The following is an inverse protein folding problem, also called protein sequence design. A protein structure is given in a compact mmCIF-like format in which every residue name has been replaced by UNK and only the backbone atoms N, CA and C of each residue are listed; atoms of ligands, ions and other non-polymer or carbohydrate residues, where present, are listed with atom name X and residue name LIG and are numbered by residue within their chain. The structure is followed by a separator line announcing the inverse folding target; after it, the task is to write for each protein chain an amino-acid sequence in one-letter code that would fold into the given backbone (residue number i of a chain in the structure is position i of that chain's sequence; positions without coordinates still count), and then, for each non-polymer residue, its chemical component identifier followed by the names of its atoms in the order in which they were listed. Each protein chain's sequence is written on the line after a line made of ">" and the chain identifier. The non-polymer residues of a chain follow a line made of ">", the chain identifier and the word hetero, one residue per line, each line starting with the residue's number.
data_IF_603093812470
#
_entry.id   IF_603093812470
#
_cell.length_a   1.000
_cell.length_b   1.000
_cell.length_c   1.000
_cell.angle_alpha   90.00
_cell.angle_beta   90.00
_cell.angle_gamma   90.00
#
_symmetry.space_group_name_H-M   'P 1'
#
loop_
_entity.id
_entity.type
_entity.pdbx_description
1 polymer ?
#
# COMPACT_ATOMS: atom_id res chain seq x y z
N UNK A 1 -2.41 -11.34 -9.25
CA UNK A 1 -3.55 -10.90 -8.33
C UNK A 1 -4.44 -10.11 -9.08
N UNK A 2 -5.81 -10.66 -9.21
CA UNK A 2 -6.92 -10.88 -10.68
C UNK A 2 -7.19 -8.82 -10.48
N UNK A 3 -8.37 -8.28 -11.28
CA UNK A 3 -8.37 -6.80 -11.60
C UNK A 3 -9.56 -7.07 -10.48
N UNK A 4 -10.00 -8.04 -9.56
CA UNK A 4 -11.41 -7.85 -8.92
C UNK A 4 -10.65 -7.04 -7.07
N UNK A 5 -9.42 -7.23 -7.16
CA UNK A 5 -8.72 -7.66 -5.74
C UNK A 5 -8.29 -5.75 -5.21
N UNK A 6 -8.84 -5.34 -4.76
CA UNK A 6 -9.44 -3.94 -4.31
C UNK A 6 -7.89 -3.85 -3.44
N UNK A 7 -7.00 -4.38 -3.00
CA UNK A 7 -6.00 -4.05 -2.09
C UNK A 7 -4.69 -4.71 -3.12
N UNK A 8 -4.89 -4.69 -4.01
CA UNK A 8 -3.74 -4.96 -5.17
C UNK A 8 -3.43 -3.38 -6.06
N UNK A 9 -2.52 -3.10 -6.44
CA UNK A 9 -1.60 -2.29 -7.42
C UNK A 9 -3.08 -2.57 -8.48
N UNK A 10 -2.81 -4.01 -9.14
CA UNK A 10 -3.93 -4.22 -10.32
C UNK A 10 -5.62 -3.65 -9.99
N UNK A 11 -6.16 -4.21 -9.03
CA UNK A 11 -7.42 -4.02 -8.90
C UNK A 11 -7.58 -2.72 -8.63
N UNK A 12 -6.76 -1.66 -7.90
CA UNK A 12 -6.93 -0.19 -7.93
C UNK A 12 -7.05 0.79 -9.39
N UNK A 13 -6.02 -0.22 -9.88
CA UNK A 13 -6.08 0.62 -11.53
C UNK A 13 -7.16 0.14 -11.93
N UNK A 14 -7.78 -0.84 -11.65
CA UNK A 14 -9.48 -1.44 -12.69
C UNK A 14 -10.43 -0.76 -11.74
N UNK A 15 -10.16 0.04 -11.00
CA UNK A 15 -11.33 0.32 -10.07
C UNK A 15 -11.29 1.75 -10.02
N UNK A 16 -10.14 2.62 -10.46
CA UNK A 16 -10.00 3.94 -10.61
C UNK A 16 -9.64 4.07 -9.11
N UNK A 17 -8.96 3.20 -8.12
CA UNK A 17 -9.35 4.09 -6.97
C UNK A 17 -8.04 4.32 -6.60
N UNK A 18 -7.86 5.08 -5.64
CA UNK A 18 -6.19 5.32 -4.93
C UNK A 18 -5.83 4.72 -4.24
N UNK A 19 -4.18 4.97 -3.03
CA UNK A 19 -3.92 4.58 -1.89
C UNK A 19 -2.67 4.25 -2.09
N UNK A 20 -1.88 3.55 -0.85
CA UNK A 20 -0.70 3.05 -0.71
C UNK A 20 -0.18 2.31 -1.83
N UNK A 21 -0.72 1.72 -2.13
CA UNK A 21 -0.48 1.03 -3.92
C UNK A 21 -0.49 0.96 -4.83
N UNK A 22 -1.37 2.11 -5.24
CA UNK A 22 -1.51 3.25 -6.01
C UNK A 22 -1.92 4.75 -5.98
N UNK A 23 -0.68 5.55 -5.67
CA UNK A 23 -0.71 6.79 -5.27
C UNK A 23 -1.02 7.71 -6.24
N UNK A 24 -1.57 8.66 -6.38
CA UNK A 24 -1.46 10.11 -7.26
C UNK A 24 -0.80 10.68 -7.70
N UNK A 25 0.38 10.92 -6.58
CA UNK A 25 1.48 11.62 -6.95
C UNK A 25 3.24 11.01 -6.14
N UNK A 26 3.89 10.63 -7.07
CA UNK A 26 5.05 10.44 -6.87
C UNK A 26 5.50 10.63 -5.21
N UNK A 27 5.37 11.34 -4.72
CA UNK A 27 5.62 11.92 -3.30
C UNK A 27 4.82 11.63 -1.92
N UNK A 28 3.57 10.68 -2.50
CA UNK A 28 2.93 10.43 -1.06
C UNK A 28 3.57 9.60 -0.55
N UNK A 29 4.23 9.87 0.77
CA UNK A 29 5.50 9.72 1.29
C UNK A 29 5.00 8.18 1.74
N UNK A 30 5.56 6.74 1.25
CA UNK A 30 5.27 5.49 1.70
C UNK A 30 6.27 5.92 2.80
N UNK A 31 6.07 6.54 3.96
CA UNK A 31 5.85 6.38 5.17
C UNK A 31 5.94 5.16 5.95
N UNK A 32 6.41 3.92 5.66
CA UNK A 32 6.28 2.99 6.22
C UNK A 32 7.53 3.40 7.56
N UNK A 33 6.58 4.06 8.61
CA UNK A 33 7.60 3.93 9.74
C UNK A 33 7.15 2.14 9.86
N UNK A 34 7.66 1.66 9.48
CA UNK A 34 8.16 0.12 10.57
C UNK A 34 8.47 0.78 11.50
N UNK A 35 7.61 0.78 12.37
CA UNK A 35 7.37 1.23 14.03
C UNK A 35 6.98 -0.05 14.53
N UNK A 36 8.40 -0.82 15.65
CA UNK A 36 8.36 -2.07 16.00
C UNK A 36 8.45 -3.16 15.59
N UNK A 37 9.56 -3.56 15.31
CA UNK A 37 10.13 -4.48 15.73
C UNK A 37 10.64 -4.26 17.32
N UNK A 38 9.94 -3.91 18.34
CA UNK A 38 9.88 -4.35 19.37
C UNK A 38 9.65 -5.53 20.30
N UNK A 39 9.70 -6.64 19.57
CA UNK A 39 9.41 -7.97 20.41
C UNK A 39 10.58 -9.15 19.94
N UNK A 40 11.88 -8.23 19.68
CA UNK A 40 13.18 -9.33 19.97
C UNK A 40 13.61 -8.64 21.19
N UNK A 41 13.86 -9.87 22.24
CA UNK A 41 14.35 -9.60 24.04
C UNK A 41 13.42 -8.83 24.58
N UNK A 42 12.42 -10.01 25.60
CA UNK A 42 12.45 -10.29 26.68
C UNK A 42 11.83 -11.88 26.88
#
# INVERSE_FOLDING_TARGET
>A
MGKGDKKTKRGKIHNGSYGKLRPRKKRMNLKHKMTKSVEKEK
#
